data_IF_870510495398
#
_entry.id   IF_870510495398
#
_cell.length_a   1.000
_cell.length_b   1.000
_cell.length_c   1.000
_cell.angle_alpha   90.00
_cell.angle_beta   90.00
_cell.angle_gamma   90.00
#
_symmetry.space_group_name_H-M   'P 1'
#
loop_
_entity.id
_entity.type
_entity.pdbx_description
1 polymer ?
#
# COMPACT_ATOMS: atom_id res chain seq x y z
N UNK A 1 -17.01 -60.01 59.08
CA UNK A 1 -18.31 -59.91 58.47
C UNK A 1 -18.67 -58.64 58.60
N UNK A 2 -19.44 -58.02 57.33
CA UNK A 2 -20.37 -58.54 56.34
C UNK A 2 -19.72 -57.87 54.36
N UNK A 3 -20.14 -58.57 53.98
CA UNK A 3 -19.85 -58.73 52.62
C UNK A 3 -20.88 -57.64 52.02
N UNK A 4 -21.04 -57.19 51.00
CA UNK A 4 -21.19 -56.96 49.52
C UNK A 4 -22.40 -56.81 49.29
N UNK A 5 -22.35 -56.87 47.34
CA UNK A 5 -23.40 -56.46 46.39
C UNK A 5 -23.84 -55.24 45.86
N UNK A 6 -23.20 -54.65 45.00
CA UNK A 6 -23.20 -54.78 43.61
C UNK A 6 -24.77 -54.44 43.05
N UNK A 7 -24.61 -53.71 42.08
CA UNK A 7 -25.22 -53.28 40.60
C UNK A 7 -25.40 -51.70 40.12
N UNK A 8 -24.71 -52.27 38.85
CA UNK A 8 -24.55 -52.11 37.91
C UNK A 8 -24.85 -51.09 36.99
N UNK A 9 -23.71 -50.66 35.64
CA UNK A 9 -24.66 -49.90 34.42
C UNK A 9 -23.91 -48.39 34.58
N UNK A 10 -22.61 -48.16 33.47
CA UNK A 10 -22.94 -48.05 32.42
C UNK A 10 -23.63 -46.02 32.79
N UNK A 11 -22.10 -45.00 31.61
CA UNK A 11 -22.14 -44.01 31.26
C UNK A 11 -21.05 -43.17 31.24
N UNK A 12 -20.81 -42.81 30.33
CA UNK A 12 -19.92 -41.73 29.61
C UNK A 12 -18.61 -41.31 30.62
N UNK A 13 -17.87 -41.75 29.72
CA UNK A 13 -16.08 -40.72 29.63
C UNK A 13 -16.94 -39.07 29.10
N UNK A 14 -17.16 -38.68 30.16
CA UNK A 14 -16.94 -37.03 29.81
C UNK A 14 -15.14 -36.44 29.89
N UNK A 15 -14.80 -36.67 28.76
CA UNK A 15 -13.95 -35.88 28.06
C UNK A 15 -14.55 -34.31 27.91
N UNK A 16 -14.27 -33.34 28.65
CA UNK A 16 -14.59 -31.88 27.78
C UNK A 16 -13.22 -31.04 28.02
N UNK A 17 -12.64 -31.75 27.15
CA UNK A 17 -11.46 -30.61 26.72
C UNK A 17 -12.08 -29.42 26.07
N UNK A 18 -12.40 -28.76 27.39
CA UNK A 18 -12.58 -27.22 26.91
C UNK A 18 -11.50 -26.40 26.57
N UNK A 19 -10.93 -26.37 25.26
CA UNK A 19 -10.23 -25.36 24.60
C UNK A 19 -10.78 -24.44 24.56
N UNK A 20 -10.89 -23.78 25.55
CA UNK A 20 -10.88 -22.04 25.40
C UNK A 20 -9.54 -21.50 24.54
N UNK A 21 -9.13 -21.32 23.10
CA UNK A 21 -8.72 -20.84 22.37
C UNK A 21 -8.81 -19.35 22.99
N UNK A 22 -8.01 -18.58 24.20
CA UNK A 22 -7.44 -17.57 24.46
C UNK A 22 -7.44 -17.17 22.80
N UNK A 23 -7.61 -16.13 22.47
CA UNK A 23 -7.14 -14.91 21.09
C UNK A 23 -5.80 -14.70 21.74
N UNK A 24 -4.98 -15.10 21.00
CA UNK A 24 -3.38 -14.71 21.13
C UNK A 24 -3.35 -13.24 20.33
N UNK A 25 -2.68 -12.39 20.90
CA UNK A 25 -2.60 -11.09 20.37
C UNK A 25 -2.52 -10.78 18.89
N UNK A 26 -1.97 -12.05 18.25
CA UNK A 26 -1.96 -11.88 16.63
C UNK A 26 -3.26 -11.89 16.34
N UNK A 27 -4.78 -12.28 16.65
CA UNK A 27 -5.49 -12.27 15.85
C UNK A 27 -6.64 -11.07 16.19
N UNK A 28 -5.87 -9.91 17.08
CA UNK A 28 -6.16 -8.35 17.46
C UNK A 28 -5.31 -7.82 16.13
N UNK A 29 -4.33 -7.80 15.39
CA UNK A 29 -3.60 -7.55 14.33
C UNK A 29 -4.56 -8.15 12.93
N UNK A 30 -5.72 -8.15 12.89
CA UNK A 30 -6.36 -8.31 11.62
C UNK A 30 -6.27 -6.88 11.50
N UNK A 31 -5.54 -6.96 9.97
CA UNK A 31 -4.53 -5.69 9.23
C UNK A 31 -6.51 -5.41 8.35
N UNK A 32 -6.62 -3.89 9.38
CA UNK A 32 -8.42 -3.45 8.90
C UNK A 32 -8.16 -3.05 7.53
N UNK A 33 -8.53 -3.90 6.70
CA UNK A 33 -8.32 -3.78 5.70
C UNK A 33 -9.33 -2.84 4.73
N UNK A 34 -9.10 -1.49 4.71
CA UNK A 34 -10.71 -0.70 4.68
C UNK A 34 -10.14 -0.13 3.19
N UNK A 35 -8.61 -0.43 2.43
CA UNK A 35 -8.79 0.08 1.33
C UNK A 35 -7.31 -1.36 -0.10
N UNK A 36 -7.48 -1.12 -1.30
CA UNK A 36 -6.17 -1.79 -1.19
C UNK A 36 -4.87 -2.25 -0.58
N UNK A 37 -4.48 -3.48 -0.88
CA UNK A 37 -3.08 -3.95 0.00
C UNK A 37 -1.89 -3.57 -0.90
N UNK A 38 -1.65 -2.00 -0.75
CA UNK A 38 -0.49 -1.54 -1.04
C UNK A 38 0.70 -1.87 -0.73
N UNK A 39 0.84 -2.05 0.49
CA UNK A 39 2.20 -2.72 0.93
C UNK A 39 2.10 -4.25 0.52
N UNK A 40 1.64 -5.06 0.51
CA UNK A 40 1.19 -6.38 -0.04
C UNK A 40 1.52 -6.44 -1.36
N UNK A 41 1.32 -5.80 -2.27
CA UNK A 41 1.40 -5.42 -3.75
C UNK A 41 2.74 -4.76 -4.00
N UNK A 42 3.42 -3.59 -3.21
CA UNK A 42 4.45 -3.20 -3.44
C UNK A 42 5.64 -4.41 -2.98
N UNK A 43 5.61 -4.67 -1.80
CA UNK A 43 6.42 -6.47 -1.98
C UNK A 43 6.31 -7.60 -2.45
N UNK A 44 5.52 -8.08 -3.20
CA UNK A 44 5.36 -8.95 -3.93
C UNK A 44 5.81 -8.24 -5.45
N UNK A 45 6.07 -6.81 -6.15
CA UNK A 45 6.87 -6.59 -7.39
C UNK A 45 8.32 -6.20 -6.60
N UNK A 46 8.45 -5.73 -5.53
CA UNK A 46 9.96 -5.79 -5.18
C UNK A 46 10.91 -6.74 -5.62
N UNK A 47 10.17 -8.40 -5.24
CA UNK A 47 10.28 -9.50 -4.88
C UNK A 47 11.09 -9.75 -6.67
N UNK A 48 9.71 -9.71 -7.51
CA UNK A 48 9.64 -9.93 -8.66
C UNK A 48 10.71 -9.32 -9.62
N UNK A 49 10.78 -8.25 -9.00
CA UNK A 49 11.58 -7.43 -9.77
C UNK A 49 12.77 -7.61 -9.63
N UNK A 50 13.33 -7.39 -8.54
CA UNK A 50 14.64 -8.21 -7.69
C UNK A 50 14.89 -9.84 -8.62
N UNK A 51 13.96 -10.48 -8.76
CA UNK A 51 14.08 -11.91 -9.58
C UNK A 51 14.53 -11.16 -11.17
N UNK A 52 13.70 -10.91 -11.47
CA UNK A 52 13.80 -10.70 -12.92
C UNK A 52 14.74 -9.90 -13.02
N UNK A 53 15.53 -8.87 -12.68
CA UNK A 53 16.51 -8.06 -12.81
C UNK A 53 16.68 -6.95 -14.26
N UNK A 54 15.62 -6.38 -14.63
CA UNK A 54 15.41 -5.74 -15.97
C UNK A 54 15.73 -4.84 -15.80
N UNK A 55 16.38 -4.07 -16.97
CA UNK A 55 16.82 -2.88 -17.07
C UNK A 55 15.65 -1.80 -16.71
N UNK A 56 16.21 -0.49 -16.44
CA UNK A 56 15.41 0.82 -15.99
C UNK A 56 15.78 1.68 -16.73
N UNK A 57 14.91 2.43 -17.38
CA UNK A 57 15.23 3.61 -17.57
C UNK A 57 14.39 5.05 -16.33
N UNK A 58 15.46 4.91 -15.71
CA UNK A 58 15.08 6.21 -14.53
C UNK A 58 15.97 7.49 -14.89
N UNK A 59 14.74 8.41 -14.68
CA UNK A 59 14.75 9.92 -14.70
C UNK A 59 14.44 10.46 -13.34
N UNK A 60 15.94 11.62 -13.28
CA UNK A 60 15.69 12.53 -12.23
C UNK A 60 15.82 13.46 -12.56
N UNK A 61 15.19 14.79 -11.62
CA UNK A 61 14.62 15.85 -12.16
C UNK A 61 14.84 17.10 -10.86
N UNK A 62 15.49 18.28 -10.44
CA UNK A 62 15.19 19.15 -9.70
C UNK A 62 15.50 20.60 -10.14
N UNK A 63 15.06 21.49 -9.72
CA UNK A 63 14.86 22.63 -9.67
C UNK A 63 16.16 23.37 -10.21
N UNK A 64 16.63 24.56 -10.88
CA UNK A 64 17.26 24.67 -11.68
C UNK A 64 18.00 23.72 -12.53
N UNK A 65 17.80 22.44 -12.14
CA UNK A 65 19.42 21.09 -12.76
C UNK A 65 18.54 20.32 -14.50
N UNK A 66 19.33 20.40 -15.00
CA UNK A 66 19.09 19.75 -16.06
C UNK A 66 18.59 17.99 -15.45
N UNK A 67 17.89 17.53 -16.30
CA UNK A 67 17.08 16.23 -16.13
C UNK A 67 18.02 15.38 -16.16
N UNK A 68 18.01 14.69 -15.40
CA UNK A 68 19.70 12.95 -15.67
C UNK A 68 17.95 11.70 -16.32
N UNK A 69 18.70 11.25 -17.20
CA UNK A 69 17.93 9.88 -17.59
C UNK A 69 19.12 9.04 -18.09
N UNK A 70 19.03 8.27 -17.45
CA UNK A 70 19.67 6.83 -17.27
C UNK A 70 19.11 5.22 -17.50
N UNK A 71 19.43 4.73 -18.44
CA UNK A 71 19.35 3.10 -17.98
C UNK A 71 20.01 2.71 -17.56
N UNK A 72 19.95 1.33 -16.43
CA UNK A 72 20.71 0.81 -15.78
C UNK A 72 19.92 -0.65 -15.05
N UNK A 73 20.36 -1.63 -14.59
CA UNK A 73 20.24 -2.81 -13.97
C UNK A 73 20.61 -2.91 -12.79
N UNK A 74 20.02 -3.99 -11.98
CA UNK A 74 20.73 -3.80 -10.29
C UNK A 74 20.06 -3.05 -9.69
N UNK A 75 19.17 -2.44 -9.39
CA UNK A 75 18.28 -1.67 -8.89
C UNK A 75 17.94 -2.38 -7.69
N UNK A 76 18.17 -1.84 -6.25
CA UNK A 76 17.74 -1.84 -5.18
C UNK A 76 16.17 -1.84 -4.96
N UNK A 77 15.53 -2.79 -5.64
CA UNK A 77 13.75 -2.92 -5.72
C UNK A 77 13.13 -2.48 -4.23
N UNK A 78 13.39 -2.83 -3.25
CA UNK A 78 12.92 -2.49 -2.11
C UNK A 78 13.06 -1.22 -1.52
N UNK A 79 14.25 -0.57 -1.87
CA UNK A 79 14.36 1.06 -1.52
C UNK A 79 14.10 2.03 -2.59
N UNK A 80 14.09 1.15 -3.69
CA UNK A 80 13.48 2.16 -4.94
C UNK A 80 11.76 2.37 -5.09
N UNK A 81 11.18 1.30 -4.06
CA UNK A 81 9.78 1.19 -4.54
C UNK A 81 9.07 1.85 -2.74
N UNK A 82 10.48 1.99 -1.78
CA UNK A 82 9.66 2.09 0.16
C UNK A 82 8.70 3.39 0.22
N UNK A 83 9.19 4.95 -0.66
CA UNK A 83 8.77 5.88 -0.64
C UNK A 83 7.16 5.63 -1.02
N UNK A 84 6.58 4.63 -1.87
CA UNK A 84 5.15 4.60 -2.54
C UNK A 84 4.28 3.83 -1.43
N UNK A 85 5.46 3.46 -0.15
CA UNK A 85 4.06 3.04 1.33
C UNK A 85 3.66 4.08 2.04
N UNK A 86 3.69 5.05 2.14
CA UNK A 86 3.72 6.29 2.18
C UNK A 86 1.54 6.62 1.72
N UNK A 87 1.52 5.70 0.42
CA UNK A 87 0.00 5.51 -0.15
C UNK A 87 -0.64 4.92 1.04
N UNK A 88 -0.21 4.04 1.57
CA UNK A 88 -1.29 2.51 1.92
C UNK A 88 -2.04 3.35 3.07
N UNK A 89 -3.34 3.45 2.50
CA UNK A 89 -4.46 3.50 3.54
C UNK A 89 -4.65 2.57 4.60
N UNK A 90 -4.22 1.37 4.91
CA UNK A 90 -4.30 0.10 5.20
C UNK A 90 -3.72 0.47 6.97
N UNK A 91 -3.37 1.62 7.24
CA UNK A 91 -2.35 1.99 8.33
C UNK A 91 -3.16 1.90 9.89
N UNK A 92 -3.76 1.25 10.79
CA UNK A 92 -4.29 1.98 12.03
C UNK A 92 -4.72 3.40 12.12
N UNK A 93 -3.95 4.18 12.08
CA UNK A 93 -3.95 5.23 12.73
C UNK A 93 -4.88 6.32 11.49
N UNK A 94 -5.28 5.68 10.38
CA UNK A 94 -5.95 6.11 8.84
C UNK A 94 -7.10 5.55 8.71
N UNK A 95 -7.93 4.46 9.98
CA UNK A 95 -8.82 4.05 9.86
C UNK A 95 -10.58 5.06 10.17
N UNK A 96 -10.92 5.45 9.46
CA UNK A 96 -12.37 5.99 9.57
C UNK A 96 -12.20 7.37 9.19
N UNK A 97 -10.73 7.65 8.71
CA UNK A 97 -10.70 9.30 8.37
C UNK A 97 -10.71 9.74 6.70
N UNK A 98 -11.35 8.96 6.12
CA UNK A 98 -11.06 8.67 4.76
C UNK A 98 -12.96 8.28 3.92
N UNK A 99 -13.75 9.31 3.44
CA UNK A 99 -14.75 8.60 2.16
C UNK A 99 -13.95 8.41 1.30
N UNK A 100 -15.17 6.97 0.82
CA UNK A 100 -14.79 6.28 -0.54
C UNK A 100 -15.77 6.74 -1.61
N UNK A 101 -14.70 7.05 -2.53
CA UNK A 101 -15.67 7.09 -4.09
C UNK A 101 -16.03 6.34 -4.92
N UNK A 102 -16.74 5.38 -5.13
CA UNK A 102 -16.44 4.75 -6.69
C UNK A 102 -16.93 4.89 -7.94
N UNK A 103 -16.28 5.16 -8.82
CA UNK A 103 -16.87 5.47 -10.27
C UNK A 103 -16.39 4.52 -11.08
N UNK A 104 -16.90 4.60 -12.45
CA UNK A 104 -16.22 3.99 -13.81
C UNK A 104 -16.12 5.37 -14.75
N UNK A 105 -14.75 5.07 -15.13
CA UNK A 105 -14.21 6.02 -16.01
C UNK A 105 -14.54 5.58 -17.48
N UNK A 106 -14.16 6.55 -18.07
CA UNK A 106 -14.44 6.21 -19.98
C UNK A 106 -14.44 4.81 -20.62
N UNK A 107 -13.03 4.51 -19.90
CA UNK A 107 -12.38 2.83 -20.52
C UNK A 107 -13.37 1.91 -19.69
N UNK A 108 -14.07 1.94 -18.77
CA UNK A 108 -14.54 1.35 -18.23
C UNK A 108 -14.08 0.13 -17.14
N UNK A 109 -12.97 1.29 -16.38
CA UNK A 109 -12.22 0.77 -15.25
C UNK A 109 -13.17 1.39 -13.84
N UNK A 110 -12.90 0.61 -12.78
CA UNK A 110 -13.42 1.23 -11.62
C UNK A 110 -11.99 2.05 -11.39
N UNK A 111 -12.32 2.89 -10.59
CA UNK A 111 -11.98 3.96 -10.09
C UNK A 111 -12.30 3.77 -8.64
N UNK A 112 -11.49 3.77 -7.60
CA UNK A 112 -11.73 3.79 -6.14
C UNK A 112 -10.73 4.75 -5.57
N UNK A 113 -11.47 6.09 -5.12
CA UNK A 113 -11.01 7.45 -4.49
C UNK A 113 -11.13 7.06 -3.73
N UNK A 114 -10.32 7.61 -2.22
CA UNK A 114 -10.19 7.87 -1.19
C UNK A 114 -9.80 8.82 -0.74
N UNK A 115 -10.82 9.98 -0.37
CA UNK A 115 -10.55 11.39 0.17
C UNK A 115 -10.25 11.54 1.64
N UNK A 116 -9.28 12.31 2.16
CA UNK A 116 -9.79 12.22 3.69
C UNK A 116 -10.69 13.67 3.62
N UNK A 117 -10.73 13.04 5.43
CA UNK A 117 -11.97 14.16 5.84
C UNK A 117 -11.64 15.86 6.19
N UNK A 118 -12.33 16.59 6.44
CA UNK A 118 -11.65 17.77 6.12
C UNK A 118 -10.90 18.01 7.38
N UNK A 119 -11.48 17.46 8.81
CA UNK A 119 -10.71 17.44 10.04
C UNK A 119 -9.80 16.34 10.45
N UNK A 120 -9.49 15.45 9.56
CA UNK A 120 -8.79 14.23 9.33
C UNK A 120 -7.36 14.71 9.32
N UNK A 121 -6.49 13.61 10.82
CA UNK A 121 -5.47 14.41 11.28
C UNK A 121 -4.41 13.51 10.52
N UNK A 122 -4.06 13.43 9.18
CA UNK A 122 -3.68 12.66 8.14
C UNK A 122 -2.46 13.62 6.95
N UNK A 123 -1.62 13.15 6.85
CA UNK A 123 -0.78 13.55 5.53
C UNK A 123 -1.42 13.00 4.33
N UNK A 124 -1.58 11.80 4.36
CA UNK A 124 -1.98 11.29 3.09
C UNK A 124 -3.67 11.86 2.27
N UNK A 125 -3.83 12.90 1.68
CA UNK A 125 -4.92 13.97 1.09
C UNK A 125 -5.90 13.19 0.45
N UNK A 126 -5.37 12.05 -0.29
CA UNK A 126 -6.12 11.41 -1.28
C UNK A 126 -4.84 9.82 -1.69
N UNK A 127 -5.52 9.19 -2.21
CA UNK A 127 -5.27 7.96 -2.68
C UNK A 127 -6.62 7.45 -3.92
N UNK A 128 -6.29 7.20 -4.87
CA UNK A 128 -6.94 6.64 -6.01
C UNK A 128 -6.36 5.60 -6.21
N UNK A 129 -7.11 3.95 -6.49
CA UNK A 129 -6.99 2.72 -6.94
C UNK A 129 -8.00 2.64 -8.39
N UNK A 130 -6.93 2.62 -9.36
CA UNK A 130 -8.00 1.91 -10.81
C UNK A 130 -7.64 0.31 -10.93
N UNK A 131 -8.90 -0.03 -11.30
CA UNK A 131 -8.93 -1.33 -11.60
C UNK A 131 -9.60 -1.51 -13.22
N UNK A 132 -9.01 -2.43 -13.88
CA UNK A 132 -9.46 -2.56 -15.49
C UNK A 132 -10.89 -3.52 -15.09
N UNK A 133 -11.69 -3.90 -16.11
CA UNK A 133 -12.70 -4.27 -15.97
C UNK A 133 -12.72 -5.91 -15.53
N UNK A 134 -11.59 -6.58 -15.29
CA UNK A 134 -11.85 -7.73 -14.90
C UNK A 134 -11.01 -7.99 -13.01
N UNK A 135 -11.44 -6.54 -12.51
CA UNK A 135 -10.95 -6.28 -11.29
C UNK A 135 -9.56 -6.56 -10.69
N UNK A 136 -8.58 -5.97 -11.56
CA UNK A 136 -6.70 -6.20 -11.97
C UNK A 136 -6.17 -4.55 -11.61
N UNK A 137 -5.69 -4.20 -10.77
CA UNK A 137 -5.02 -3.57 -10.36
C UNK A 137 -4.13 -2.92 -11.82
N UNK A 138 -4.52 -1.64 -12.34
CA UNK A 138 -4.02 -0.69 -13.57
C UNK A 138 -3.33 0.76 -13.10
N UNK A 139 -3.40 0.86 -12.20
CA UNK A 139 -3.14 2.38 -11.30
C UNK A 139 -3.19 2.56 -10.46
N UNK A 140 -2.22 3.38 -9.94
CA UNK A 140 -2.38 4.07 -8.29
C UNK A 140 -1.98 5.33 -8.17
N UNK A 141 -2.94 6.27 -7.81
CA UNK A 141 -1.98 7.77 -7.45
C UNK A 141 -2.42 8.35 -6.16
N UNK A 142 -1.61 8.80 -5.41
CA UNK A 142 -1.74 9.40 -4.60
C UNK A 142 -1.07 10.95 -3.87
N UNK A 143 -1.69 11.62 -3.05
CA UNK A 143 -1.71 13.03 -2.75
C UNK A 143 -0.98 13.23 -1.49
N UNK A 144 0.20 13.12 -0.68
CA UNK A 144 0.17 14.05 0.32
C UNK A 144 0.52 14.80 0.72
N UNK A 145 0.12 15.96 1.15
CA UNK A 145 0.30 17.33 1.91
C UNK A 145 0.85 17.22 3.33
N UNK A 146 2.11 17.54 3.53
CA UNK A 146 2.49 17.68 4.77
C UNK A 146 2.56 19.35 5.10
N UNK A 147 2.18 19.82 6.06
CA UNK A 147 2.26 21.54 6.00
C UNK A 147 2.18 21.90 7.97
N UNK A 148 3.49 22.88 8.08
CA UNK A 148 3.39 23.00 9.28
C UNK A 148 3.76 25.11 9.18
N UNK A 149 4.28 26.03 10.47
CA UNK A 149 4.81 26.99 9.98
C UNK A 149 6.14 26.94 9.54
N UNK A 150 6.55 26.45 9.10
CA UNK A 150 8.35 26.34 8.88
C UNK A 150 8.21 25.93 7.20
N UNK A 151 7.28 25.05 7.05
CA UNK A 151 7.30 24.29 5.38
C UNK A 151 6.18 23.75 4.97
N UNK A 152 5.95 23.39 3.82
CA UNK A 152 4.68 23.13 3.06
C UNK A 152 5.53 21.55 1.95
N UNK A 153 5.06 20.54 2.32
CA UNK A 153 5.80 19.21 1.23
C UNK A 153 4.47 19.00 0.38
N UNK A 154 4.90 19.02 -0.56
CA UNK A 154 3.62 18.43 -1.47
C UNK A 154 4.26 16.59 -1.95
N UNK A 155 3.56 15.59 -1.95
CA UNK A 155 4.34 14.73 -2.66
C UNK A 155 2.79 13.76 -3.51
N UNK A 156 3.48 14.06 -4.86
CA UNK A 156 2.29 13.12 -5.92
C UNK A 156 2.92 11.70 -6.40
N UNK A 157 2.35 10.61 -5.99
CA UNK A 157 3.18 9.36 -6.29
C UNK A 157 1.97 8.88 -7.96
N UNK A 158 2.71 8.50 -8.36
CA UNK A 158 1.72 7.49 -9.64
C UNK A 158 3.04 6.12 -9.68
N UNK A 159 1.59 5.17 -10.09
CA UNK A 159 2.36 3.87 -10.44
C UNK A 159 1.25 3.77 -11.43
N UNK A 160 2.06 2.88 -12.54
CA UNK A 160 1.45 2.22 -13.67
C UNK A 160 1.61 0.63 -13.61
N UNK A 161 0.66 -0.32 -13.81
CA UNK A 161 0.99 -1.77 -13.46
C UNK A 161 0.12 -2.53 -14.52
N UNK A 162 0.42 -3.58 -15.33
CA UNK A 162 0.29 -4.15 -16.15
C UNK A 162 0.12 -5.59 -15.66
N UNK A 163 -1.34 -5.73 -15.59
CA UNK A 163 -1.73 -7.07 -14.83
C UNK A 163 -1.30 -8.39 -15.21
N UNK A 164 -1.37 -8.93 -16.30
CA UNK A 164 -1.14 -10.02 -17.57
C UNK A 164 0.82 -10.34 -17.54
N UNK A 165 1.51 -9.41 -16.74
CA UNK A 165 2.79 -9.66 -16.73
C UNK A 165 3.58 -9.83 -15.06
N UNK A 166 4.56 -10.15 -15.33
CA UNK A 166 5.35 -10.83 -14.00
C UNK A 166 6.88 -10.39 -14.68
N UNK A 167 7.39 -9.37 -13.64
CA UNK A 167 6.45 -7.88 -12.36
C UNK A 167 5.26 -7.55 -12.92
N UNK A 168 4.52 -7.02 -12.44
CA UNK A 168 2.99 -6.39 -12.93
C UNK A 168 3.32 -4.72 -13.16
N UNK A 169 4.22 -4.29 -12.10
CA UNK A 169 4.67 -3.31 -12.43
C UNK A 169 5.61 -2.20 -13.70
N UNK A 170 5.53 -1.74 -14.47
CA UNK A 170 5.99 -1.13 -15.46
C UNK A 170 6.07 0.60 -15.45
N UNK A 171 6.12 0.86 -14.72
CA UNK A 171 6.43 2.68 -14.50
C UNK A 171 5.60 3.12 -13.03
N UNK A 172 6.91 4.28 -12.40
CA UNK A 172 6.92 4.81 -10.70
C UNK A 172 7.00 6.13 -11.45
N UNK A 173 6.16 7.20 -10.73
CA UNK A 173 6.59 8.42 -10.42
C UNK A 173 6.53 8.89 -9.12
N UNK A 174 6.99 9.38 -8.61
CA UNK A 174 7.00 10.40 -7.38
C UNK A 174 7.78 11.89 -7.63
N UNK A 175 6.80 12.82 -7.33
CA UNK A 175 7.19 14.23 -7.62
C UNK A 175 6.63 14.91 -6.37
N UNK A 176 7.94 15.45 -5.99
CA UNK A 176 7.86 16.36 -4.73
C UNK A 176 8.05 17.95 -5.25
N UNK A 177 7.02 18.73 -4.18
CA UNK A 177 7.65 19.92 -4.32
C UNK A 177 7.62 20.19 -2.76
N UNK A 178 8.67 21.21 -2.64
CA UNK A 178 9.28 21.85 -0.97
C UNK A 178 8.92 23.02 -0.84
N UNK A 179 8.13 23.77 -0.07
CA UNK A 179 8.26 25.35 -0.09
C UNK A 179 8.72 25.56 1.40
N UNK A 180 9.55 26.49 1.44
CA UNK A 180 10.60 26.51 3.22
C UNK A 180 9.73 28.34 3.14
N UNK A 181 9.83 28.30 4.31
CA UNK A 181 9.41 30.04 4.30
C UNK A 181 10.64 30.84 4.07
N UNK A 182 10.27 31.94 3.64
CA UNK A 182 11.00 32.93 2.66
C UNK A 182 11.35 32.42 1.67
N UNK A 183 11.39 31.38 1.20
CA UNK A 183 11.76 30.55 0.05
C UNK A 183 11.02 30.44 -1.54
N UNK A 184 11.15 30.24 -2.46
CA UNK A 184 10.83 29.77 -4.15
C UNK A 184 10.54 28.33 -3.48
N UNK A 185 9.70 27.79 -4.19
CA UNK A 185 9.44 26.39 -3.81
C UNK A 185 10.66 25.35 -4.87
N UNK A 186 11.16 24.45 -4.05
CA UNK A 186 11.69 23.49 -4.99
C UNK A 186 11.01 22.50 -5.34
N UNK A 187 11.46 21.94 -6.98
CA UNK A 187 10.45 20.50 -7.19
C UNK A 187 11.94 19.74 -7.55
N UNK A 188 11.73 18.56 -7.16
CA UNK A 188 12.49 17.03 -7.28
C UNK A 188 11.15 16.07 -7.16
N UNK A 189 11.85 15.34 -8.78
CA UNK A 189 11.12 14.58 -9.07
C UNK A 189 12.14 13.10 -9.82
N UNK A 190 11.55 12.01 -9.32
CA UNK A 190 11.98 10.58 -10.12
C UNK A 190 10.71 9.84 -11.08
N UNK A 191 11.41 9.64 -11.61
CA UNK A 191 10.23 8.49 -12.32
C UNK A 191 11.21 7.15 -12.99
N UNK A 192 10.49 6.17 -12.90
CA UNK A 192 11.33 4.88 -13.61
C UNK A 192 9.99 4.13 -14.39
N UNK A 193 10.99 3.85 -15.65
CA UNK A 193 10.43 2.54 -16.56
C UNK A 193 10.93 1.42 -16.81
N UNK A 194 10.56 0.61 -16.32
CA UNK A 194 10.88 -0.88 -16.42
C UNK A 194 10.67 -1.65 -17.67
N UNK A 195 11.91 -1.93 -18.54
CA UNK A 195 11.66 -2.16 -19.79
C UNK A 195 11.76 -3.68 -19.61
N UNK A 196 10.56 -4.09 -20.48
CA UNK A 196 10.62 -5.80 -20.73
C UNK A 196 12.27 -6.93 -21.12
#
# INVERSE_FOLDING_TARGET
MKNIYSFICLCLAFWVSSCQEEPTAASRAARVKQAYDMEGFLNQEAQALAKAQPKVTKTVYETGKAKDTKTMSGVDWPSELAPFSDADLNKPALLGLYTEEVSTNAAGQTVKRYLAQEDAKTNLKEATYTFDPQGQLVQVDALILQENLMFKTQKKLHLEVRPNQTPRLHRYRLDETQELMFMSPDEYGIEGVILP
#
